data_IF_435673243622
#
_entry.id   IF_435673243622
#
_cell.length_a   1.000
_cell.length_b   1.000
_cell.length_c   1.000
_cell.angle_alpha   90.00
_cell.angle_beta   90.00
_cell.angle_gamma   90.00
#
_symmetry.space_group_name_H-M   'P 1'
#
loop_
_entity.id
_entity.type
_entity.pdbx_description
1 polymer ?
#
# COMPACT_ATOMS: atom_id res chain seq x y z
N UNK A 1 13.33 9.58 6.11
CA UNK A 1 13.22 7.46 5.90
C UNK A 1 12.46 6.98 6.08
N UNK A 2 11.41 7.19 6.69
CA UNK A 2 10.18 6.50 7.70
C UNK A 2 9.79 5.74 6.17
N UNK A 3 9.29 6.85 5.19
CA UNK A 3 8.09 6.77 4.04
C UNK A 3 8.66 5.41 3.12
N UNK A 4 10.23 5.63 2.57
CA UNK A 4 10.89 5.03 2.25
C UNK A 4 11.03 3.23 2.67
N UNK A 5 10.43 3.02 3.69
CA UNK A 5 10.59 2.00 4.06
C UNK A 5 8.85 1.29 4.14
N UNK A 6 8.02 2.22 4.31
CA UNK A 6 6.64 1.56 3.94
C UNK A 6 6.77 1.13 2.69
N UNK A 7 7.35 1.69 1.15
CA UNK A 7 7.57 1.61 0.03
C UNK A 7 8.05 0.31 -0.46
N UNK A 8 9.22 0.11 0.76
CA UNK A 8 9.87 -0.72 0.36
C UNK A 8 9.00 -2.31 0.65
N UNK A 9 8.67 -2.17 1.84
CA UNK A 9 7.74 -3.06 2.48
C UNK A 9 6.55 -3.66 1.81
N UNK A 10 5.53 -2.72 1.38
CA UNK A 10 4.65 -2.65 0.48
C UNK A 10 5.03 -3.30 -1.11
N UNK A 11 6.07 -2.83 -1.55
CA UNK A 11 6.28 -3.32 -2.42
C UNK A 11 7.56 -5.10 -2.35
N UNK A 12 7.82 -5.32 -1.10
CA UNK A 12 8.20 -6.52 -0.89
C UNK A 12 7.43 -7.64 -0.40
N UNK A 13 5.57 -6.80 -0.19
CA UNK A 13 4.56 -8.16 -0.08
C UNK A 13 3.60 -8.16 -1.56
N UNK A 14 4.68 -7.56 -2.77
CA UNK A 14 4.01 -7.13 -4.46
C UNK A 14 3.03 -6.44 -4.73
N UNK A 15 3.39 -4.99 -3.89
CA UNK A 15 2.30 -4.01 -5.12
C UNK A 15 3.28 -3.15 -5.18
N UNK A 16 3.18 -3.04 -6.33
CA UNK A 16 3.76 -1.84 -7.59
C UNK A 16 3.57 -0.07 -6.65
N UNK A 17 4.88 0.36 -5.95
CA UNK A 17 4.41 1.43 -5.52
C UNK A 17 5.45 2.77 -6.26
N UNK A 18 4.94 3.43 -7.02
CA UNK A 18 5.42 4.74 -7.34
C UNK A 18 5.45 5.74 -7.04
N UNK A 19 6.52 6.52 -6.43
CA UNK A 19 6.45 8.07 -6.15
C UNK A 19 6.54 9.19 -7.32
N UNK A 20 5.07 10.01 -7.41
CA UNK A 20 5.01 11.03 -8.22
C UNK A 20 5.51 11.86 -7.69
N UNK A 21 5.28 12.44 -6.88
CA UNK A 21 5.67 14.10 -6.63
C UNK A 21 6.74 14.12 -4.83
N UNK A 22 7.83 13.92 -5.02
CA UNK A 22 8.92 13.97 -4.06
C UNK A 22 8.63 13.71 -2.88
N UNK A 23 8.13 12.37 -2.66
CA UNK A 23 7.77 11.71 -1.72
C UNK A 23 6.17 12.29 -0.94
N UNK A 24 5.60 13.31 -1.99
CA UNK A 24 4.35 13.23 -1.02
C UNK A 24 3.12 12.89 -1.55
N UNK A 25 2.86 12.18 -3.52
CA UNK A 25 2.19 11.40 -3.26
C UNK A 25 2.30 9.78 -4.32
N UNK A 26 1.86 9.13 -4.12
CA UNK A 26 2.36 7.76 -4.41
C UNK A 26 0.84 7.02 -5.31
N UNK A 27 1.28 6.46 -6.57
CA UNK A 27 0.65 5.43 -6.94
C UNK A 27 1.11 4.36 -6.86
N UNK A 28 -0.36 3.40 -6.18
CA UNK A 28 -0.27 2.21 -5.49
C UNK A 28 -0.92 1.07 -6.58
N UNK A 29 -0.34 -0.05 -6.90
CA UNK A 29 -1.16 -0.96 -7.78
C UNK A 29 -1.49 -2.51 -6.79
N UNK A 30 -2.01 -3.15 -6.64
CA UNK A 30 -1.73 -4.22 -6.04
C UNK A 30 -2.22 -5.50 -7.48
N UNK A 31 -1.60 -6.74 -6.60
CA UNK A 31 -1.15 -7.80 -7.28
C UNK A 31 -2.24 -8.05 -8.43
N UNK A 32 -3.74 -7.73 -8.01
CA UNK A 32 -5.13 -8.16 -8.46
C UNK A 32 -5.34 -6.86 -10.04
N UNK A 33 -4.31 -5.82 -9.79
CA UNK A 33 -4.45 -4.58 -10.85
C UNK A 33 -5.22 -3.72 -10.32
N UNK A 34 -6.24 -3.68 -9.09
CA UNK A 34 -6.76 -2.55 -8.34
C UNK A 34 -5.48 -1.36 -7.94
N UNK A 35 -5.64 -0.11 -8.32
CA UNK A 35 -4.76 0.99 -8.69
C UNK A 35 -5.98 2.22 -7.49
N UNK A 36 -4.74 3.11 -6.70
CA UNK A 36 -4.93 3.84 -6.22
C UNK A 36 -4.15 4.93 -5.84
N UNK A 37 -4.29 6.39 -5.66
CA UNK A 37 -3.23 7.28 -5.48
C UNK A 37 -3.11 7.43 -3.57
N UNK A 38 -2.24 7.45 -3.28
CA UNK A 38 -2.13 8.05 -1.54
C UNK A 38 -1.12 8.93 -1.57
N UNK A 39 -1.29 9.78 0.04
CA UNK A 39 -0.35 10.57 0.53
C UNK A 39 0.11 9.61 1.58
N UNK A 40 1.81 10.21 1.95
CA UNK A 40 2.63 9.94 2.48
C UNK A 40 1.52 8.82 4.26
N UNK A 41 0.44 9.57 4.84
CA UNK A 41 0.01 9.41 5.75
C UNK A 41 -0.86 7.95 5.57
N UNK A 42 -1.55 7.94 4.46
CA UNK A 42 -2.04 7.00 3.85
C UNK A 42 -1.24 5.88 3.05
N UNK A 43 -0.11 5.65 2.57
CA UNK A 43 0.67 4.61 2.59
C UNK A 43 1.46 3.73 3.48
N UNK A 44 1.88 4.75 4.84
CA UNK A 44 2.03 4.36 6.01
C UNK A 44 0.59 3.77 6.92
N UNK A 45 -0.71 3.78 6.68
CA UNK A 45 -1.85 3.24 7.17
C UNK A 45 -1.49 1.87 5.94
N UNK A 46 -1.46 1.71 5.09
CA UNK A 46 -1.31 0.59 4.20
C UNK A 46 -0.37 -0.41 4.78
N UNK A 47 0.56 0.00 4.81
CA UNK A 47 1.76 -0.46 5.74
C UNK A 47 1.63 -1.09 6.70
N UNK A 48 0.94 -0.53 7.80
CA UNK A 48 0.55 -0.83 8.95
C UNK A 48 -0.77 -1.91 8.48
N UNK A 49 -2.12 -1.82 7.53
CA UNK A 49 -2.49 -2.71 7.78
C UNK A 49 -2.23 -4.15 6.91
N UNK A 50 -1.59 -4.12 6.02
CA UNK A 50 -0.24 -5.33 5.58
C UNK A 50 0.18 -5.98 6.60
N UNK A 51 0.71 -5.53 7.61
CA UNK A 51 0.83 -5.88 8.60
C UNK A 51 0.06 -6.53 9.53
N UNK A 52 -1.16 -5.87 9.86
CA UNK A 52 -1.96 -6.87 10.68
C UNK A 52 -2.71 -7.57 10.30
N UNK A 53 -2.30 -7.73 8.88
CA UNK A 53 -2.82 -8.98 8.26
C UNK A 53 -1.87 -9.65 7.19
N UNK A 54 -0.53 -9.99 7.39
CA UNK A 54 0.56 -10.53 7.48
C UNK A 54 0.18 -11.72 6.87
N UNK A 55 -0.99 -12.96 7.68
CA UNK A 55 -1.35 -14.09 7.29
C UNK A 55 -1.59 -14.07 6.07
N UNK A 56 -2.29 -12.99 5.82
CA UNK A 56 -3.35 -12.95 4.19
C UNK A 56 -2.63 -12.50 3.19
N UNK A 57 -2.94 -13.34 1.91
CA UNK A 57 -2.43 -12.74 0.20
C UNK A 57 -2.74 -11.55 0.13
N UNK A 58 -1.74 -10.63 -0.41
CA UNK A 58 -1.93 -9.38 -1.35
C UNK A 58 -3.70 -8.89 -1.78
N UNK A 59 -4.10 -9.80 -2.53
CA UNK A 59 -5.75 -9.74 -3.12
C UNK A 59 -6.67 -9.67 -1.78
N UNK A 60 -6.91 -10.60 -0.72
CA UNK A 60 -7.32 -10.66 0.39
C UNK A 60 -7.28 -9.40 1.18
N UNK A 61 -5.97 -8.92 1.29
CA UNK A 61 -5.82 -7.61 2.13
C UNK A 61 -6.52 -6.72 0.98
N UNK A 62 -6.26 -6.33 -0.33
CA UNK A 62 -6.73 -5.42 -1.18
C UNK A 62 -8.24 -5.52 -0.70
N UNK A 63 -9.06 -6.25 -0.88
CA UNK A 63 -10.43 -6.78 -0.42
C UNK A 63 -10.82 -6.42 0.36
N UNK A 64 -9.98 -6.58 1.72
CA UNK A 64 -10.22 -5.87 3.33
C UNK A 64 -10.13 -4.38 3.10
N UNK A 65 -9.21 -3.80 2.45
CA UNK A 65 -8.73 -2.35 2.86
C UNK A 65 -9.66 -1.79 1.45
N UNK A 66 -10.01 -1.99 0.76
CA UNK A 66 -11.54 -1.77 -0.09
C UNK A 66 -12.93 -1.46 0.67
N UNK A 67 -13.05 -2.27 1.39
CA UNK A 67 -14.46 -2.43 2.13
C UNK A 67 -13.75 -1.51 3.74
N UNK A 68 -13.14 -1.08 4.22
CA UNK A 68 -12.78 -0.39 5.33
C UNK A 68 -12.57 1.20 4.37
N UNK A 69 -12.34 1.32 3.33
CA UNK A 69 -12.38 3.12 2.87
C UNK A 69 -13.57 3.14 2.23
N UNK A 70 -14.16 2.15 2.46
CA UNK A 70 -15.84 2.81 1.62
C UNK A 70 -16.94 2.68 2.93
#
# INVERSE_FOLDING_TARGET
MLVQQHVQYLQSNGLEVTDMKNQEVFWVKFPTGYRIIMDQQELAKLAQFFKLHEDKGPGVIEMLYRVEKN
#
